data_IF_933357174597
#
_entry.id   IF_933357174597
#
_cell.length_a   1.000
_cell.length_b   1.000
_cell.length_c   1.000
_cell.angle_alpha   90.00
_cell.angle_beta   90.00
_cell.angle_gamma   90.00
#
_symmetry.space_group_name_H-M   'P 1'
#
loop_
_entity.id
_entity.type
_entity.pdbx_description
1 polymer ?
#
# COMPACT_ATOMS: atom_id res chain seq x y z
N UNK A 1 18.83 10.82 -10.27
CA UNK A 1 17.43 11.09 -9.33
C UNK A 1 16.49 12.20 -10.07
N UNK A 2 15.39 11.12 -10.60
CA UNK A 2 15.00 12.03 -11.74
C UNK A 2 13.62 13.16 -10.47
N UNK A 3 14.28 14.27 -10.82
CA UNK A 3 13.17 14.97 -10.35
C UNK A 3 11.66 15.00 -10.67
N UNK A 4 11.04 14.54 -9.24
CA UNK A 4 9.78 14.57 -9.72
C UNK A 4 9.13 15.82 -9.41
N UNK A 5 7.97 16.21 -10.70
CA UNK A 5 7.64 17.44 -10.47
C UNK A 5 6.41 17.40 -9.50
N UNK A 6 6.45 17.60 -8.76
CA UNK A 6 5.37 17.33 -7.80
C UNK A 6 5.11 19.04 -6.88
N UNK A 7 3.94 19.13 -6.61
CA UNK A 7 3.96 20.28 -5.98
C UNK A 7 4.65 20.03 -4.20
N UNK A 8 4.55 21.29 -3.50
CA UNK A 8 5.50 20.79 -2.40
C UNK A 8 4.26 20.09 -1.47
N UNK A 9 2.67 19.48 -1.09
CA UNK A 9 2.05 19.25 -0.54
C UNK A 9 2.21 17.78 -1.28
N UNK A 10 2.05 17.28 -2.25
CA UNK A 10 2.28 16.01 -2.70
C UNK A 10 3.91 15.79 -2.48
N UNK A 11 4.79 16.40 -2.55
CA UNK A 11 6.10 15.80 -2.00
C UNK A 11 6.00 15.49 -0.68
N UNK A 12 5.26 16.37 0.36
CA UNK A 12 5.42 15.92 1.70
C UNK A 12 4.78 15.15 2.38
N UNK A 13 3.35 14.90 1.46
CA UNK A 13 2.98 13.27 1.14
C UNK A 13 3.94 12.19 0.81
N UNK A 14 4.29 12.31 -0.27
CA UNK A 14 5.49 11.11 -0.90
C UNK A 14 6.17 11.08 -0.06
N UNK A 15 7.03 11.92 0.50
CA UNK A 15 8.60 11.57 1.61
C UNK A 15 7.85 10.69 2.74
N UNK A 16 6.48 11.05 3.40
CA UNK A 16 6.09 10.09 4.47
C UNK A 16 5.57 9.20 4.14
N UNK A 17 4.86 8.54 3.00
CA UNK A 17 5.10 7.47 2.53
C UNK A 17 6.39 6.67 2.02
N UNK A 18 6.99 6.96 1.25
CA UNK A 18 8.22 6.50 1.25
C UNK A 18 9.70 6.25 2.56
N UNK A 19 9.70 7.00 3.35
CA UNK A 19 10.69 6.69 4.17
C UNK A 19 9.42 5.94 5.97
N UNK A 20 8.25 5.48 5.70
CA UNK A 20 7.39 4.29 6.36
C UNK A 20 7.91 3.31 6.29
N UNK A 21 8.52 2.43 6.88
CA UNK A 21 9.01 1.41 7.27
C UNK A 21 7.64 0.02 7.56
N UNK A 22 6.37 0.92 7.63
CA UNK A 22 5.06 -0.18 8.03
C UNK A 22 4.10 0.74 7.02
N UNK A 23 2.74 0.10 6.72
CA UNK A 23 2.00 0.43 5.90
C UNK A 23 0.82 1.44 6.23
N UNK A 24 1.31 3.03 6.35
CA UNK A 24 0.26 3.47 6.61
C UNK A 24 -1.20 3.81 5.81
N UNK A 25 -1.98 3.92 7.15
CA UNK A 25 -3.19 4.46 6.13
C UNK A 25 -2.89 6.19 6.27
N UNK A 26 -4.51 6.83 5.56
CA UNK A 26 -4.67 8.03 5.10
C UNK A 26 -4.28 9.00 6.77
N UNK A 27 -4.80 8.29 7.66
CA UNK A 27 -5.18 8.92 8.56
C UNK A 27 -3.75 9.01 9.00
N UNK A 28 -2.38 8.02 9.28
CA UNK A 28 -1.39 7.89 10.03
C UNK A 28 -0.80 9.01 9.13
N UNK A 29 -0.72 8.80 7.68
CA UNK A 29 0.03 10.01 7.16
C UNK A 29 -0.23 11.23 7.42
N UNK A 30 -1.97 11.71 7.57
CA UNK A 30 -2.33 12.99 8.25
C UNK A 30 -1.65 13.73 9.08
N UNK A 31 -1.37 12.87 10.59
CA UNK A 31 -0.86 12.62 11.67
C UNK A 31 0.87 13.05 11.44
N UNK A 32 1.78 12.04 10.78
CA UNK A 32 2.86 12.13 10.17
C UNK A 32 3.06 13.98 10.06
N UNK A 33 2.26 13.94 8.76
CA UNK A 33 2.23 15.13 8.25
C UNK A 33 2.42 16.29 9.58
N UNK A 34 1.56 16.49 10.25
CA UNK A 34 1.54 17.84 11.72
C UNK A 34 2.69 17.57 12.06
N UNK A 35 3.13 16.38 13.09
CA UNK A 35 4.34 15.91 13.01
C UNK A 35 5.31 16.87 12.62
N UNK A 36 5.45 17.04 11.29
CA UNK A 36 6.52 17.24 10.43
C UNK A 36 6.31 18.84 10.40
N UNK A 37 4.95 19.42 11.13
CA UNK A 37 4.57 21.13 10.72
C UNK A 37 3.64 21.32 9.41
N UNK A 38 3.64 20.06 8.73
CA UNK A 38 2.61 20.33 7.63
C UNK A 38 1.25 20.19 8.08
N UNK A 39 0.51 21.49 7.90
CA UNK A 39 -0.78 21.39 7.91
C UNK A 39 -1.99 21.56 6.77
N UNK A 40 -2.31 20.31 6.17
CA UNK A 40 -2.58 20.03 5.22
C UNK A 40 -4.28 19.97 5.39
N UNK A 41 -4.91 20.11 5.05
CA UNK A 41 -6.45 19.81 4.61
C UNK A 41 -6.84 18.10 4.36
N UNK A 42 -7.71 17.21 5.23
CA UNK A 42 -8.08 16.19 5.00
C UNK A 42 -8.17 15.94 3.13
N UNK A 43 -8.75 16.97 2.48
CA UNK A 43 -9.06 16.49 1.55
C UNK A 43 -7.85 16.59 0.26
N UNK A 44 -6.89 17.35 0.49
CA UNK A 44 -5.46 17.77 -0.03
C UNK A 44 -4.31 16.34 0.10
N UNK A 45 -4.76 15.59 1.41
CA UNK A 45 -3.75 14.47 1.59
C UNK A 45 -4.38 13.09 0.69
N UNK A 46 -5.87 13.13 0.62
CA UNK A 46 -6.31 12.01 -0.05
C UNK A 46 -6.40 12.47 -1.57
N UNK A 47 -5.81 13.58 -2.26
CA UNK A 47 -6.01 13.86 -3.67
C UNK A 47 -4.54 13.58 -3.69
N UNK A 48 -3.57 13.63 -3.01
CA UNK A 48 -2.48 13.50 -2.84
C UNK A 48 -1.38 12.12 -2.96
N UNK A 49 -2.64 11.52 -1.95
CA UNK A 49 -2.42 9.60 -2.06
C UNK A 49 -2.67 9.26 -3.30
N UNK A 50 -3.77 9.62 -3.91
CA UNK A 50 -4.72 9.27 -5.36
C UNK A 50 -3.52 9.78 -6.23
N UNK A 51 -3.25 11.23 -6.32
CA UNK A 51 -2.08 10.97 -7.48
C UNK A 51 -0.81 10.21 -7.63
N UNK A 52 -0.55 10.06 -6.90
CA UNK A 52 0.87 9.22 -5.93
C UNK A 52 0.63 7.62 -6.57
N UNK A 53 -0.81 7.42 -6.14
CA UNK A 53 -0.84 6.17 -6.65
C UNK A 53 -0.99 5.71 -7.86
N UNK A 54 -1.89 6.85 -8.95
CA UNK A 54 -2.38 6.72 -10.17
C UNK A 54 -0.88 7.24 -11.08
N UNK A 55 0.45 7.86 -10.45
CA UNK A 55 1.78 7.89 -11.18
C UNK A 55 2.64 6.53 -10.44
N UNK A 56 1.92 5.59 -10.30
CA UNK A 56 2.64 4.45 -9.44
C UNK A 56 3.81 5.13 -9.16
N UNK A 57 3.98 5.94 -8.27
CA UNK A 57 5.19 5.90 -7.23
C UNK A 57 4.74 5.69 -6.08
N UNK A 58 3.66 5.23 -5.63
CA UNK A 58 3.46 4.76 -4.12
C UNK A 58 2.45 3.40 -4.76
N UNK A 59 2.12 2.47 -3.75
CA UNK A 59 0.95 1.32 -4.19
C UNK A 59 -0.01 1.87 -3.37
N UNK A 60 -1.38 1.34 -3.50
CA UNK A 60 -2.21 1.44 -2.62
C UNK A 60 -2.74 -0.04 -2.49
N UNK A 61 -3.28 -0.29 -1.15
CA UNK A 61 -3.25 -1.79 -0.41
C UNK A 61 -4.88 -1.58 -0.49
N UNK A 62 -5.69 -1.83 -1.22
CA UNK A 62 -7.31 -2.07 -0.78
C UNK A 62 -7.65 -3.06 0.36
N UNK A 63 -8.38 -2.89 1.18
CA UNK A 63 -8.40 -3.92 2.26
C UNK A 63 -9.52 -4.31 2.35
N UNK A 64 -10.68 -4.23 1.50
CA UNK A 64 -11.76 -4.60 1.35
C UNK A 64 -12.97 -3.07 1.93
N UNK A 65 -13.46 -3.48 3.27
CA UNK A 65 -14.32 -2.05 4.45
C UNK A 65 -13.40 -1.85 5.06
N UNK A 66 -11.94 -2.23 5.27
CA UNK A 66 -10.92 -1.25 6.10
C UNK A 66 -10.02 -0.58 5.23
N UNK A 67 -9.53 0.67 6.03
CA UNK A 67 -9.27 1.38 5.48
C UNK A 67 -7.69 1.70 4.77
N UNK A 68 -7.88 1.84 3.43
CA UNK A 68 -6.29 1.77 2.46
C UNK A 68 -5.33 2.20 3.22
N UNK A 69 -4.56 0.87 3.32
CA UNK A 69 -3.34 1.29 3.58
C UNK A 69 -2.40 1.96 2.07
N UNK A 70 -0.93 2.09 2.29
CA UNK A 70 -0.21 2.97 1.04
C UNK A 70 1.15 2.36 1.71
N UNK A 71 1.77 1.76 0.55
CA UNK A 71 3.08 1.60 0.43
C UNK A 71 4.18 2.28 -0.13
N UNK A 72 5.38 3.00 0.17
CA UNK A 72 6.03 3.66 -0.39
C UNK A 72 7.34 2.72 -1.26
N UNK A 73 7.28 1.56 -1.00
CA UNK A 73 8.53 0.51 -1.70
C UNK A 73 7.14 0.24 -2.91
N UNK A 74 8.19 -0.01 -3.88
CA UNK A 74 7.76 -0.34 -5.36
C UNK A 74 8.20 -2.04 -5.97
N UNK A 75 9.33 -2.54 -4.98
CA UNK A 75 9.80 -3.58 -5.11
C UNK A 75 8.76 -4.73 -5.35
N UNK A 76 8.92 -5.72 -6.22
CA UNK A 76 8.08 -6.97 -5.76
C UNK A 76 7.83 -7.64 -4.91
N UNK A 77 7.14 -7.19 -4.05
CA UNK A 77 6.79 -8.15 -3.09
C UNK A 77 4.96 -8.15 -2.96
N UNK A 78 4.35 -9.20 -2.42
CA UNK A 78 3.04 -9.57 -2.14
C UNK A 78 2.95 -9.07 -0.54
N UNK A 79 1.61 -9.08 -0.11
CA UNK A 79 0.99 -8.71 1.16
C UNK A 79 0.09 -9.62 1.42
N UNK A 80 -0.09 -9.47 3.28
CA UNK A 80 -1.07 -10.32 3.81
C UNK A 80 -1.69 -9.32 4.62
N UNK A 81 -3.19 -9.32 5.25
CA UNK A 81 -3.94 -8.48 5.83
C UNK A 81 -4.35 -9.70 7.08
N UNK A 82 -4.30 -9.17 8.48
CA UNK A 82 -4.99 -9.80 9.47
C UNK A 82 -6.06 -9.41 9.53
N UNK A 83 -7.55 -10.37 9.21
CA UNK A 83 -9.02 -9.75 8.85
C UNK A 83 -9.59 -8.99 10.69
N UNK A 84 -8.61 -9.33 11.52
CA UNK A 84 -8.60 -9.00 13.11
C UNK A 84 -8.57 -7.68 13.35
N UNK A 85 -7.27 -7.18 13.05
CA UNK A 85 -6.81 -6.12 13.54
C UNK A 85 -5.97 -5.30 12.69
N UNK A 86 -6.26 -5.62 11.20
CA UNK A 86 -5.78 -5.07 10.12
C UNK A 86 -4.02 -4.98 9.71
N UNK A 87 -3.42 -5.83 10.91
CA UNK A 87 -2.17 -5.82 10.70
C UNK A 87 -1.66 -6.32 9.39
N UNK A 88 -0.59 -5.57 8.36
CA UNK A 88 -0.22 -5.85 7.53
C UNK A 88 1.25 -6.20 7.61
N UNK A 89 1.93 -7.70 6.67
CA UNK A 89 3.14 -8.46 6.81
C UNK A 89 3.01 -8.66 5.69
N UNK A 90 4.65 -8.32 5.25
CA UNK A 90 5.37 -8.70 3.82
C UNK A 90 4.90 -9.78 3.55
N UNK A 91 5.07 -10.21 2.44
CA UNK A 91 5.39 -11.81 1.53
C UNK A 91 6.33 -11.63 0.26
N UNK A 92 7.58 -12.68 0.69
CA UNK A 92 8.79 -12.21 0.03
C UNK A 92 8.41 -13.59 -1.03
N UNK A 93 7.24 -14.41 -0.62
CA UNK A 93 6.96 -15.34 -2.09
C UNK A 93 6.92 -14.39 -3.30
N UNK A 94 7.15 -14.99 -4.39
CA UNK A 94 6.78 -14.49 -5.90
C UNK A 94 5.36 -14.89 -6.42
N UNK A 95 4.98 -14.06 -7.05
CA UNK A 95 3.46 -14.98 -7.83
C UNK A 95 4.44 -16.12 -8.53
N UNK A 96 3.93 -17.41 -9.23
CA UNK A 96 4.47 -18.21 -9.89
C UNK A 96 4.13 -17.96 -10.99
N UNK A 97 5.18 -17.80 -11.95
CA UNK A 97 5.41 -17.17 -13.91
C UNK A 97 4.07 -18.12 -14.52
N UNK A 98 4.26 -19.62 -14.50
CA UNK A 98 3.04 -20.86 -14.82
C UNK A 98 1.76 -20.00 -14.72
N UNK A 99 1.55 -19.19 -13.79
CA UNK A 99 0.07 -19.05 -13.16
C UNK A 99 0.12 -17.63 -13.95
N UNK A 100 0.81 -16.75 -14.20
CA UNK A 100 0.79 -15.46 -15.38
C UNK A 100 0.69 -16.15 -16.42
N UNK A 101 1.34 -17.14 -17.12
CA UNK A 101 1.08 -17.66 -18.05
C UNK A 101 -0.30 -18.31 -18.79
N UNK A 102 -0.67 -18.97 -17.29
CA UNK A 102 -2.21 -19.61 -17.51
C UNK A 102 -2.89 -18.32 -17.61
N UNK A 103 -3.34 -17.63 -16.64
CA UNK A 103 -3.83 -16.34 -16.83
C UNK A 103 -3.88 -15.36 -18.01
N UNK A 104 -2.79 -15.10 -18.65
CA UNK A 104 -2.67 -14.87 -19.88
C UNK A 104 -3.47 -15.33 -21.30
N UNK A 105 -2.92 -16.69 -21.49
CA UNK A 105 -3.91 -18.15 -21.84
C UNK A 105 -5.38 -17.79 -21.96
N UNK A 106 -6.01 -18.03 -20.76
CA UNK A 106 -7.12 -18.10 -20.45
C UNK A 106 -8.16 -16.74 -21.12
N UNK A 107 -7.68 -15.48 -21.21
CA UNK A 107 -7.76 -14.44 -21.05
C UNK A 107 -7.62 -13.68 -22.28
N UNK A 108 -6.29 -13.53 -22.79
CA UNK A 108 -5.86 -13.32 -24.18
C UNK A 108 -5.04 -12.07 -23.80
N UNK A 109 -5.12 -11.36 -22.49
CA UNK A 109 -4.55 -10.13 -21.95
C UNK A 109 -2.63 -10.31 -22.06
N UNK A 110 -2.42 -9.29 -22.49
CA UNK A 110 -1.04 -8.91 -21.83
C UNK A 110 -1.15 -8.11 -20.43
N UNK A 111 -0.42 -9.41 -19.73
CA UNK A 111 -0.46 -8.52 -18.11
C UNK A 111 0.87 -8.02 -17.87
N UNK A 112 0.68 -6.66 -17.55
CA UNK A 112 1.54 -5.91 -17.58
C UNK A 112 2.29 -6.25 -15.64
N UNK A 113 1.53 -6.58 -14.90
CA UNK A 113 2.31 -6.72 -13.56
C UNK A 113 0.90 -8.12 -12.95
N UNK A 114 1.44 -8.57 -11.85
CA UNK A 114 0.54 -9.13 -10.57
C UNK A 114 0.98 -8.82 -9.17
N UNK A 115 -0.25 -8.59 -8.82
CA UNK A 115 -0.27 -8.15 -7.28
C UNK A 115 -1.36 -8.87 -6.60
N UNK A 116 -1.38 -9.82 -5.57
CA UNK A 116 -1.96 -10.88 -4.42
C UNK A 116 -1.76 -10.17 -3.25
N UNK A 117 -2.68 -9.70 -2.77
CA UNK A 117 -3.23 -9.60 -1.22
C UNK A 117 -3.61 -10.83 -0.59
N UNK A 118 -3.04 -11.62 0.36
CA UNK A 118 -3.98 -12.42 0.80
C UNK A 118 -4.58 -12.01 2.14
N UNK A 119 -5.44 -12.90 2.17
CA UNK A 119 -6.53 -12.85 4.00
C UNK A 119 -6.09 -13.83 4.64
N UNK A 120 -6.03 -13.71 5.78
CA UNK A 120 -5.82 -14.35 6.88
C UNK A 120 -5.93 -13.55 8.79
N UNK A 121 -5.72 -14.50 9.29
CA UNK A 121 -5.72 -13.83 11.07
C UNK A 121 -3.75 -13.96 11.49
N UNK A 122 -3.53 -12.76 11.92
CA UNK A 122 -2.31 -13.11 12.56
C UNK A 122 -2.13 -14.14 13.68
N UNK A 123 -0.65 -14.43 14.17
CA UNK A 123 -0.73 -15.16 15.01
C UNK A 123 -1.28 -14.33 16.73
N UNK A 124 -0.76 -12.69 16.78
CA UNK A 124 -1.47 -12.23 17.91
C UNK A 124 -3.11 -12.41 17.83
N UNK A 125 -3.51 -12.27 16.69
CA UNK A 125 -5.10 -12.50 17.02
C UNK A 125 -5.58 -13.98 17.10
N UNK A 126 -4.73 -14.82 16.24
CA UNK A 126 -5.37 -16.12 17.05
C UNK A 126 -4.80 -16.48 18.19
N UNK A 127 -3.63 -15.98 18.57
CA UNK A 127 -3.80 -16.37 20.52
C UNK A 127 -4.81 -15.81 21.56
N UNK A 128 -5.40 -14.98 20.73
CA UNK A 128 -6.61 -13.81 21.50
C UNK A 128 -8.00 -14.88 21.24
N UNK A 129 -7.49 -15.70 20.07
CA UNK A 129 -9.74 -16.37 20.11
C UNK A 129 -9.43 -18.10 20.72
N UNK A 130 -7.87 -18.33 21.29
CA UNK A 130 -7.96 -19.24 21.84
C UNK A 130 -8.14 -18.95 23.79
N UNK A 131 -8.51 -18.14 23.99
CA UNK A 131 -9.05 -18.07 25.32
C UNK A 131 -10.49 -17.47 25.85
#
# INVERSE_FOLDING_TARGET
MRTLNLTSQRQAVYDVVREAHDHPTAADVMNRLMERGYNLAYGTVYNSLRYLTDKELIRELKLGEAASRYDGRMDDHQHIICQVCGRVDEVMSEVPHDWIETVAHETGYTIAHAHVVFGGVCKECQSKRIK
#
